data_IF_390763401562
#
_entry.id   IF_390763401562
#
_cell.length_a   1.000
_cell.length_b   1.000
_cell.length_c   1.000
_cell.angle_alpha   90.00
_cell.angle_beta   90.00
_cell.angle_gamma   90.00
#
_symmetry.space_group_name_H-M   'P 1'
#
loop_
_entity.id
_entity.type
_entity.pdbx_description
1 polymer ?
#
# COMPACT_ATOMS: atom_id res chain seq x y z
N UNK A 1 63.02 2.14 1.88
CA UNK A 1 62.48 3.08 1.99
C UNK A 1 61.30 2.72 0.67
N UNK A 2 60.01 2.37 1.52
CA UNK A 2 59.04 1.86 0.70
C UNK A 2 57.79 2.06 1.22
N UNK A 3 57.58 3.35 1.96
CA UNK A 3 56.54 3.76 3.03
C UNK A 3 55.55 4.89 2.31
N UNK A 4 55.94 5.74 1.60
CA UNK A 4 55.01 6.62 0.68
C UNK A 4 53.90 6.26 0.04
N UNK A 5 54.28 5.45 -0.90
CA UNK A 5 52.80 5.20 -1.60
C UNK A 5 51.43 4.07 -0.50
N UNK A 6 51.61 3.86 0.43
CA UNK A 6 50.82 3.30 0.97
C UNK A 6 49.35 3.84 1.70
N UNK A 7 50.30 5.51 2.17
CA UNK A 7 49.31 6.60 2.35
C UNK A 7 48.33 7.23 1.61
N UNK A 8 48.57 6.92 0.53
CA UNK A 8 47.52 7.49 -0.48
C UNK A 8 46.24 6.41 -1.16
N UNK A 9 46.80 5.06 -0.88
CA UNK A 9 46.19 3.54 -1.11
C UNK A 9 44.85 3.78 0.36
N UNK A 10 45.35 4.13 1.57
CA UNK A 10 44.62 4.21 2.41
C UNK A 10 43.26 5.00 2.30
N UNK A 11 44.20 6.45 1.53
CA UNK A 11 43.03 7.71 1.24
C UNK A 11 41.84 7.38 0.29
N UNK A 12 42.38 6.32 -0.57
CA UNK A 12 41.71 5.80 -1.69
C UNK A 12 40.55 5.03 -1.37
N UNK A 13 40.88 4.01 -0.30
CA UNK A 13 39.93 3.07 0.81
C UNK A 13 38.89 3.89 1.46
N UNK A 14 39.29 4.89 1.39
CA UNK A 14 38.08 5.82 2.55
C UNK A 14 36.81 6.74 1.83
N UNK A 15 37.28 6.94 0.43
CA UNK A 15 36.62 7.27 -0.78
C UNK A 15 35.70 6.41 -1.00
N UNK A 16 35.72 4.88 -1.06
CA UNK A 16 34.95 4.31 -1.47
C UNK A 16 33.63 3.64 -0.60
N UNK A 17 33.37 4.02 0.85
CA UNK A 17 32.37 3.78 1.64
C UNK A 17 31.04 4.26 1.92
N UNK A 18 30.68 5.21 1.12
CA UNK A 18 29.62 6.40 0.47
C UNK A 18 28.45 5.23 -0.44
N UNK A 19 28.79 4.01 -1.13
CA UNK A 19 28.28 3.42 -1.61
C UNK A 19 26.89 2.80 -1.89
N UNK A 20 25.47 3.13 -1.35
CA UNK A 20 24.53 2.66 -1.26
C UNK A 20 23.82 2.75 -2.26
N UNK A 21 24.07 2.02 -2.87
CA UNK A 21 23.22 0.65 -4.36
C UNK A 21 21.51 0.30 -4.33
N UNK A 22 20.70 1.28 -3.55
CA UNK A 22 19.69 0.88 -2.97
C UNK A 22 18.31 1.15 -4.36
N UNK A 23 18.41 -0.31 -4.68
CA UNK A 23 17.35 -0.31 -5.37
C UNK A 23 15.92 -0.02 -5.15
N UNK A 24 15.23 1.22 -5.78
CA UNK A 24 13.94 1.73 -5.20
C UNK A 24 13.20 0.68 -5.88
N UNK A 25 12.33 -0.16 -5.72
CA UNK A 25 11.34 -0.69 -6.72
C UNK A 25 9.93 -0.40 -6.39
N UNK A 26 9.42 0.89 -5.86
CA UNK A 26 8.71 2.01 -6.31
C UNK A 26 8.52 2.18 -7.42
N UNK A 27 7.41 1.97 -7.71
CA UNK A 27 6.88 2.20 -9.40
C UNK A 27 5.96 3.53 -9.04
N UNK A 28 6.53 4.55 -9.62
CA UNK A 28 5.30 5.64 -9.18
C UNK A 28 4.43 5.41 -9.74
N UNK A 29 3.20 6.33 -8.88
CA UNK A 29 1.92 6.48 -9.24
C UNK A 29 1.85 7.20 -10.79
N UNK A 30 0.65 7.22 -11.43
CA UNK A 30 0.74 7.81 -12.40
C UNK A 30 0.04 9.19 -12.20
N UNK A 31 0.71 10.07 -13.05
CA UNK A 31 0.65 11.57 -12.36
C UNK A 31 -1.00 12.42 -12.75
N UNK A 32 -2.26 11.45 -13.35
CA UNK A 32 -3.44 12.03 -13.44
C UNK A 32 -4.36 11.22 -12.33
N UNK A 33 -3.39 10.33 -11.81
CA UNK A 33 -3.90 9.61 -10.49
C UNK A 33 -4.04 10.60 -9.18
N UNK A 34 -4.95 11.16 -8.37
CA UNK A 34 -4.86 11.53 -7.50
C UNK A 34 -5.67 10.74 -6.09
N UNK A 35 -3.70 10.94 -4.93
CA UNK A 35 -4.20 9.94 -4.01
C UNK A 35 -3.47 10.49 -2.29
N UNK A 36 -3.90 9.93 -1.36
CA UNK A 36 -3.84 10.70 -0.46
C UNK A 36 -4.16 9.52 1.12
N UNK A 37 -4.72 10.13 2.21
CA UNK A 37 -5.04 9.21 3.28
C UNK A 37 -6.05 10.45 3.59
N UNK A 38 -6.93 10.09 4.17
CA UNK A 38 -7.79 10.30 4.60
C UNK A 38 -8.00 10.78 6.58
N UNK A 39 -8.27 11.36 7.52
CA UNK A 39 -8.13 11.90 8.80
C UNK A 39 -8.27 10.35 9.66
N UNK A 40 -9.39 9.19 9.26
CA UNK A 40 -9.82 8.06 9.81
C UNK A 40 -8.30 6.87 9.09
N UNK A 41 -7.78 7.35 8.28
CA UNK A 41 -6.63 6.52 7.70
C UNK A 41 -6.83 5.92 6.59
N UNK A 42 -8.23 5.89 5.80
CA UNK A 42 -8.14 5.26 4.50
C UNK A 42 -7.80 5.90 3.77
N UNK A 43 -6.95 5.04 2.47
CA UNK A 43 -6.10 5.95 1.92
C UNK A 43 -7.50 5.94 0.25
N UNK A 44 -7.03 6.88 -0.40
CA UNK A 44 -7.94 7.45 -1.33
C UNK A 44 -7.15 7.25 -3.32
N UNK A 45 -7.89 6.85 -3.91
CA UNK A 45 -7.00 7.06 -5.49
C UNK A 45 -8.26 7.35 -6.34
N UNK A 46 -8.28 8.75 -6.88
CA UNK A 46 -9.13 8.84 -7.57
C UNK A 46 -8.46 9.20 -9.32
N UNK A 47 -9.00 8.71 -10.55
CA UNK A 47 -8.58 8.79 -11.60
C UNK A 47 -9.68 9.45 -12.37
N UNK A 48 -9.56 10.92 -12.60
CA UNK A 48 -9.97 11.10 -13.82
C UNK A 48 -10.52 10.18 -15.09
N UNK A 49 -11.91 9.70 -15.32
CA UNK A 49 -12.57 9.30 -16.78
C UNK A 49 -12.96 9.87 -17.95
N UNK A 50 -12.97 9.82 -19.28
CA UNK A 50 -14.34 10.56 -19.82
C UNK A 50 -14.97 9.69 -20.58
N UNK A 51 -14.78 8.43 -20.37
CA UNK A 51 -16.01 7.39 -20.99
C UNK A 51 -16.08 5.82 -20.15
N UNK A 52 -17.05 5.80 -19.99
CA UNK A 52 -18.24 6.68 -20.68
C UNK A 52 -18.85 7.82 -19.97
N UNK A 53 -19.15 8.60 -20.86
CA UNK A 53 -20.43 9.75 -19.96
C UNK A 53 -21.21 9.35 -19.08
N UNK A 54 -21.58 10.38 -18.07
CA UNK A 54 -22.22 10.35 -16.79
C UNK A 54 -21.91 9.15 -16.34
N UNK A 55 -21.23 8.50 -16.02
CA UNK A 55 -20.93 7.30 -15.20
C UNK A 55 -19.50 7.29 -14.31
N UNK A 56 -19.70 6.94 -13.36
CA UNK A 56 -18.27 6.94 -12.29
C UNK A 56 -18.47 5.75 -11.24
N UNK A 57 -16.84 4.97 -11.76
CA UNK A 57 -16.80 3.90 -10.94
C UNK A 57 -16.56 3.77 -9.36
N UNK A 58 -17.24 3.54 -8.03
CA UNK A 58 -16.93 3.42 -7.20
C UNK A 58 -15.90 2.04 -6.82
N UNK A 59 -15.13 2.03 -6.16
CA UNK A 59 -14.33 0.42 -5.54
C UNK A 59 -13.97 0.68 -3.81
N UNK A 60 -14.84 -0.18 -3.48
CA UNK A 60 -14.26 -0.01 -1.75
C UNK A 60 -13.25 -1.61 -1.91
N UNK A 61 -12.08 -0.87 -1.79
CA UNK A 61 -10.77 -2.44 -1.23
C UNK A 61 -10.99 -2.98 0.40
N UNK A 62 -11.48 -3.83 0.85
CA UNK A 62 -10.89 -3.77 2.06
C UNK A 62 -9.43 -4.81 2.19
N UNK A 63 -8.45 -4.41 2.65
CA UNK A 63 -7.20 -5.53 3.05
C UNK A 63 -7.54 -6.36 4.24
N UNK A 64 -8.75 -7.06 4.55
CA UNK A 64 -8.94 -8.68 5.19
C UNK A 64 -9.05 -9.89 4.42
N UNK A 65 -7.86 -10.40 4.86
CA UNK A 65 -7.31 -12.00 5.18
C UNK A 65 -7.73 -12.75 6.12
N UNK A 66 -8.06 -13.93 5.74
CA UNK A 66 -8.05 -15.07 6.88
C UNK A 66 -6.84 -15.72 7.18
N UNK A 67 -5.73 -15.02 7.03
CA UNK A 67 -4.65 -15.57 6.87
C UNK A 67 -3.90 -15.58 8.12
N UNK A 68 -4.56 -15.31 9.16
CA UNK A 68 -4.70 -15.09 10.55
C UNK A 68 -5.20 -16.05 11.43
N UNK A 69 -6.21 -17.01 10.76
CA UNK A 69 -6.85 -18.34 11.43
C UNK A 69 -5.73 -18.77 11.84
N UNK A 70 -5.28 -18.76 13.16
CA UNK A 70 -4.26 -19.66 13.95
C UNK A 70 -4.46 -21.03 13.72
N UNK A 71 -3.47 -21.72 13.17
CA UNK A 71 -3.53 -23.28 13.04
C UNK A 71 -3.77 -24.31 14.39
N UNK A 72 -5.18 -23.89 15.10
CA UNK A 72 -5.78 -25.07 15.91
C UNK A 72 -7.17 -25.26 15.58
N UNK A 73 -7.56 -26.00 14.72
CA UNK A 73 -8.63 -26.90 13.82
C UNK A 73 -9.83 -25.94 13.95
N UNK A 74 -9.94 -25.00 12.51
CA UNK A 74 -10.84 -24.71 12.35
C UNK A 74 -12.11 -25.50 11.73
N UNK A 75 -12.98 -25.53 12.99
CA UNK A 75 -14.40 -26.55 12.37
C UNK A 75 -15.30 -26.25 12.09
N UNK A 76 -16.39 -26.50 11.19
CA UNK A 76 -17.27 -25.95 10.67
C UNK A 76 -18.30 -25.19 11.31
N UNK A 77 -18.70 -25.09 12.70
CA UNK A 77 -18.91 -24.48 13.32
C UNK A 77 -18.29 -22.96 13.74
N UNK A 78 -17.04 -22.94 13.74
CA UNK A 78 -16.20 -21.58 13.13
C UNK A 78 -16.07 -20.80 12.15
N UNK A 79 -15.99 -21.59 10.78
CA UNK A 79 -16.12 -21.23 9.22
C UNK A 79 -18.13 -20.46 9.35
N UNK A 80 -19.25 -21.34 10.16
CA UNK A 80 -20.75 -20.92 10.18
C UNK A 80 -20.05 -19.32 10.97
N UNK A 81 -19.74 -19.61 11.84
CA UNK A 81 -19.81 -18.52 12.68
C UNK A 81 -19.48 -17.20 12.31
N UNK A 82 -18.39 -17.22 11.57
CA UNK A 82 -17.34 -16.38 11.16
C UNK A 82 -18.42 -15.75 9.74
N UNK A 83 -18.79 -16.63 8.87
CA UNK A 83 -19.70 -16.38 8.18
C UNK A 83 -20.83 -15.73 8.07
N UNK A 84 -21.77 -16.16 9.50
CA UNK A 84 -22.92 -15.53 9.38
C UNK A 84 -22.17 -13.94 10.38
N UNK A 85 -20.95 -13.83 11.33
CA UNK A 85 -20.70 -12.74 11.71
C UNK A 85 -20.38 -11.37 10.57
N UNK A 86 -19.83 -12.01 9.61
CA UNK A 86 -19.23 -10.85 8.21
C UNK A 86 -20.19 -11.08 7.22
N UNK A 87 -20.77 -11.50 7.20
CA UNK A 87 -22.47 -11.09 6.27
C UNK A 87 -23.42 -10.77 6.77
N UNK A 88 -23.43 -10.80 8.13
CA UNK A 88 -25.05 -10.40 8.98
C UNK A 88 -24.79 -8.67 9.40
N UNK A 89 -23.86 -8.07 8.63
CA UNK A 89 -23.48 -6.85 9.66
C UNK A 89 -23.60 -6.39 7.72
N UNK A 90 -24.71 -5.55 7.65
CA UNK A 90 -25.14 -4.49 6.22
C UNK A 90 -23.97 -3.57 6.22
N UNK A 91 -22.74 -4.45 5.46
CA UNK A 91 -21.39 -3.19 5.20
C UNK A 91 -22.13 -2.49 3.90
N UNK A 92 -22.81 -1.64 4.15
CA UNK A 92 -23.16 -0.58 3.66
C UNK A 92 -22.43 0.79 4.17
N UNK A 93 -21.33 0.74 2.86
CA UNK A 93 -20.44 2.35 3.33
C UNK A 93 -21.67 3.33 2.71
N UNK A 94 -22.51 3.67 2.70
CA UNK A 94 -23.51 5.28 2.24
C UNK A 94 -22.09 6.01 1.94
N UNK A 95 -21.46 6.02 0.88
CA UNK A 95 -20.52 7.50 0.64
C UNK A 95 -21.09 8.31 -0.39
N UNK A 96 -21.73 9.27 0.65
CA UNK A 96 -22.87 10.60 0.18
C UNK A 96 -21.85 11.85 -0.22
N UNK A 97 -21.55 11.81 -1.15
CA UNK A 97 -20.72 13.16 -1.86
C UNK A 97 -21.22 13.98 -2.26
N UNK A 98 -21.73 14.63 -1.50
CA UNK A 98 -22.64 16.30 -1.72
C UNK A 98 -21.58 16.92 -2.45
N UNK A 99 -22.05 17.02 -3.16
CA UNK A 99 -21.78 17.99 -4.61
C UNK A 99 -21.95 19.45 -4.13
N UNK A 100 -21.07 20.79 -3.99
CA UNK A 100 -20.82 21.49 -3.74
C UNK A 100 -21.29 22.58 -4.91
N UNK A 101 -22.70 23.25 -4.56
CA UNK A 101 -22.91 23.94 -5.70
C UNK A 101 -21.90 24.85 -6.52
#
# INVERSE_FOLDING_TARGET
>A
MKIFQSKYWTFILLLGLKSTAQFSTTIPLRKDVVSGKLKNGMKYYVLHNAFPKDRVSFYFAQNVGAILETLNKITVSDIKAFAKQFFAQPKTVEVVMKSKP
#
